data_IF_700871367030
#
_entry.id   IF_700871367030
#
_cell.length_a   1.000
_cell.length_b   1.000
_cell.length_c   1.000
_cell.angle_alpha   90.00
_cell.angle_beta   90.00
_cell.angle_gamma   90.00
#
_symmetry.space_group_name_H-M   'P 1'
#
loop_
_entity.id
_entity.type
_entity.pdbx_description
1 polymer ?
#
# COMPACT_ATOMS: atom_id res chain seq x y z
N UNK A 1 -19.30 4.44 68.54
CA UNK A 1 -17.92 3.99 67.65
C UNK A 1 -18.96 3.72 66.63
N UNK A 2 -19.36 4.37 65.47
CA UNK A 2 -19.63 4.06 64.24
C UNK A 2 -18.87 4.17 62.68
N UNK A 3 -18.98 2.90 62.39
CA UNK A 3 -17.88 2.24 61.51
C UNK A 3 -18.73 3.18 60.21
N UNK A 4 -18.15 3.88 59.49
CA UNK A 4 -18.54 4.60 58.42
C UNK A 4 -18.29 3.70 57.10
N UNK A 5 -18.80 2.75 56.48
CA UNK A 5 -18.39 1.89 55.31
C UNK A 5 -18.59 2.89 53.84
N UNK A 6 -17.02 3.38 53.31
CA UNK A 6 -17.25 4.29 52.19
C UNK A 6 -17.60 2.82 51.10
N UNK A 7 -18.98 2.97 50.51
CA UNK A 7 -18.75 2.62 49.18
C UNK A 7 -18.47 2.81 48.30
N UNK A 8 -16.78 2.61 47.39
CA UNK A 8 -16.75 2.73 46.11
C UNK A 8 -17.57 2.32 45.02
N UNK A 9 -18.41 3.27 44.60
CA UNK A 9 -18.92 2.79 43.34
C UNK A 9 -17.88 2.76 42.24
N UNK A 10 -17.88 1.61 41.58
CA UNK A 10 -16.73 1.37 40.57
C UNK A 10 -17.67 1.57 39.40
N UNK A 11 -17.45 2.49 38.75
CA UNK A 11 -18.02 3.11 37.65
C UNK A 11 -17.60 2.57 36.27
N UNK A 12 -18.30 0.95 35.95
CA UNK A 12 -17.61 0.55 34.64
C UNK A 12 -17.89 1.34 33.60
N UNK A 13 -17.16 1.88 32.77
CA UNK A 13 -17.16 2.21 32.08
C UNK A 13 -17.63 1.22 30.48
N UNK A 14 -18.52 1.09 29.93
CA UNK A 14 -18.86 0.31 28.67
C UNK A 14 -17.81 0.37 27.60
N UNK A 15 -17.34 0.08 27.49
CA UNK A 15 -16.18 0.28 25.53
C UNK A 15 -17.45 1.44 24.97
N UNK A 16 -16.96 2.28 24.50
CA UNK A 16 -17.85 2.42 23.41
C UNK A 16 -17.81 2.03 22.11
N UNK A 17 -19.13 0.93 21.86
CA UNK A 17 -19.12 0.54 20.74
C UNK A 17 -18.94 1.42 19.77
N UNK A 18 -17.87 0.78 18.70
CA UNK A 18 -17.42 1.84 17.47
C UNK A 18 -18.83 2.09 16.62
N UNK A 19 -18.91 3.45 16.58
CA UNK A 19 -20.02 3.73 15.87
C UNK A 19 -20.54 3.06 14.09
N UNK A 20 -21.41 2.08 14.33
CA UNK A 20 -21.30 1.77 12.46
C UNK A 20 -21.34 3.21 11.55
N UNK A 21 -19.94 3.34 10.85
CA UNK A 21 -19.83 4.43 10.05
C UNK A 21 -21.11 3.95 8.95
N UNK A 22 -21.96 5.25 9.00
CA UNK A 22 -22.98 5.49 7.88
C UNK A 22 -22.07 5.83 6.77
N UNK A 23 -22.87 5.37 5.54
CA UNK A 23 -21.86 5.37 4.48
C UNK A 23 -21.92 7.50 4.31
N UNK A 24 -20.49 7.96 3.80
CA UNK A 24 -20.58 9.21 3.92
C UNK A 24 -20.35 9.98 2.65
N UNK A 25 -21.30 10.72 2.50
CA UNK A 25 -21.25 11.25 1.03
C UNK A 25 -20.44 12.09 0.44
N UNK A 26 -20.21 12.05 -0.68
CA UNK A 26 -19.01 12.84 -1.44
C UNK A 26 -19.16 14.26 -1.24
N UNK A 27 -18.63 15.16 -0.46
CA UNK A 27 -18.83 16.82 -0.65
C UNK A 27 -18.79 17.47 -1.84
N UNK A 28 -19.48 17.73 -2.36
CA UNK A 28 -19.20 18.42 -3.99
C UNK A 28 -18.71 19.46 -4.12
N UNK A 29 -18.66 20.11 -3.44
CA UNK A 29 -17.22 21.28 -3.12
C UNK A 29 -16.51 21.42 -2.07
N UNK A 30 -14.54 21.25 -2.57
CA UNK A 30 -13.71 22.47 -1.78
C UNK A 30 -13.40 23.66 -1.19
N UNK A 31 -13.46 23.63 0.24
CA UNK A 31 -12.92 24.97 0.27
C UNK A 31 -11.25 25.33 0.37
N UNK A 32 -10.67 24.00 -0.77
CA UNK A 32 -8.93 24.74 -0.44
C UNK A 32 -8.84 24.78 -2.14
N UNK A 33 -7.56 25.84 -2.14
CA UNK A 33 -7.19 26.05 -3.94
C UNK A 33 -5.77 25.69 -3.52
N UNK A 34 -5.52 25.10 -4.68
CA UNK A 34 -3.94 25.07 -4.93
C UNK A 34 -2.97 26.15 -4.58
N UNK A 35 -1.94 25.50 -3.64
CA UNK A 35 -1.38 27.03 -2.91
C UNK A 35 -1.61 27.11 -1.84
N UNK A 36 -2.99 26.80 -0.98
CA UNK A 36 -3.04 27.13 0.49
C UNK A 36 -2.14 26.39 0.90
N UNK A 37 -1.72 27.40 2.37
CA UNK A 37 -0.84 26.76 3.27
C UNK A 37 -1.65 26.74 4.89
N UNK A 38 -1.56 25.60 5.27
CA UNK A 38 -2.48 24.94 6.45
C UNK A 38 -1.39 25.16 7.52
N UNK A 39 -1.15 25.51 8.52
CA UNK A 39 -0.03 25.89 9.71
C UNK A 39 -1.34 24.84 10.76
N UNK A 40 -0.64 24.47 11.98
CA UNK A 40 -1.21 23.45 12.64
C UNK A 40 -2.40 24.24 13.77
N UNK A 41 -2.18 25.60 13.87
CA UNK A 41 -3.22 26.40 13.71
C UNK A 41 -4.46 26.39 13.46
N UNK A 42 -4.33 26.13 11.93
CA UNK A 42 -5.56 25.81 10.96
C UNK A 42 -5.61 24.55 11.25
N UNK A 43 -5.51 23.35 11.64
CA UNK A 43 -5.63 21.94 11.43
C UNK A 43 -7.16 21.97 11.42
N UNK A 44 -8.22 22.65 12.49
CA UNK A 44 -9.41 22.10 11.92
C UNK A 44 -9.94 22.17 10.72
N UNK A 45 -9.73 23.11 10.06
CA UNK A 45 -9.92 23.18 8.45
C UNK A 45 -9.69 22.24 7.63
N UNK A 46 -9.15 21.22 8.19
CA UNK A 46 -9.13 19.63 7.66
C UNK A 46 -10.31 18.87 8.15
N UNK A 47 -11.02 19.04 9.03
CA UNK A 47 -11.25 17.86 9.99
C UNK A 47 -12.71 17.58 8.94
N UNK A 48 -13.59 18.11 8.05
CA UNK A 48 -14.51 17.41 7.21
C UNK A 48 -13.92 16.30 6.33
N UNK A 49 -12.42 17.14 5.70
CA UNK A 49 -12.25 15.87 4.35
C UNK A 49 -11.35 15.01 5.19
N UNK A 50 -11.11 14.76 6.75
CA UNK A 50 -10.21 13.95 7.10
C UNK A 50 -11.27 12.47 7.02
N UNK A 51 -10.81 11.10 7.69
CA UNK A 51 -11.39 9.77 8.36
C UNK A 51 -10.96 10.07 9.73
N UNK A 52 -12.68 10.02 9.99
CA UNK A 52 -13.07 10.42 11.40
C UNK A 52 -11.72 9.80 12.62
N UNK A 53 -11.50 8.67 12.12
CA UNK A 53 -10.64 7.77 12.78
C UNK A 53 -9.21 8.55 13.24
N UNK A 54 -8.75 9.28 11.40
CA UNK A 54 -7.75 9.81 11.46
C UNK A 54 -7.41 10.56 12.29
N UNK A 55 -8.69 11.74 12.38
CA UNK A 55 -8.99 13.10 12.63
C UNK A 55 -9.07 12.87 14.64
N UNK A 56 -9.95 11.54 15.00
CA UNK A 56 -9.47 11.33 16.76
C UNK A 56 -8.30 11.18 16.90
N UNK A 57 -7.26 10.65 16.32
CA UNK A 57 -5.95 10.60 16.66
C UNK A 57 -5.35 11.54 15.95
N UNK A 58 -4.87 12.73 15.67
CA UNK A 58 -4.69 13.59 14.46
C UNK A 58 -3.32 13.98 15.52
N UNK A 59 -3.13 13.95 16.80
CA UNK A 59 -2.06 14.56 16.81
C UNK A 59 -1.19 12.86 17.19
N UNK A 60 -0.59 11.96 16.59
CA UNK A 60 0.38 11.25 16.16
C UNK A 60 0.73 12.47 14.87
N UNK A 61 0.10 12.74 14.21
CA UNK A 61 0.48 12.92 12.69
C UNK A 61 0.51 14.70 12.53
N UNK A 62 0.01 15.35 13.54
CA UNK A 62 -0.24 16.94 13.39
C UNK A 62 0.56 17.65 14.63
N UNK A 63 1.44 17.72 14.59
CA UNK A 63 2.71 18.73 15.42
C UNK A 63 2.60 20.62 15.17
N UNK A 64 3.05 20.92 15.65
CA UNK A 64 3.68 22.36 16.21
C UNK A 64 4.59 22.79 14.94
N UNK A 65 4.48 23.48 14.13
CA UNK A 65 5.61 23.94 12.79
C UNK A 65 5.47 23.22 11.61
N UNK A 66 4.61 22.10 11.45
CA UNK A 66 4.01 21.72 10.25
C UNK A 66 3.88 22.97 9.04
N UNK A 67 3.44 22.68 8.01
CA UNK A 67 3.16 23.21 6.97
C UNK A 67 2.64 22.51 6.10
N UNK A 68 1.59 22.24 5.66
CA UNK A 68 0.87 21.59 4.80
C UNK A 68 0.81 22.18 3.39
N UNK A 69 1.06 22.08 2.15
CA UNK A 69 0.79 22.87 1.31
C UNK A 69 -0.33 22.38 0.39
N UNK A 70 -1.41 22.61 -0.20
CA UNK A 70 -2.50 22.36 -1.03
C UNK A 70 -2.11 21.97 -2.37
N UNK A 71 -2.05 20.96 -3.07
CA UNK A 71 -1.74 20.98 -4.28
C UNK A 71 -2.99 20.54 -5.07
N UNK A 72 -3.13 20.40 -6.46
CA UNK A 72 -4.45 20.69 -7.34
C UNK A 72 -5.42 20.21 -6.40
N UNK A 73 -6.45 20.33 -6.69
CA UNK A 73 -7.75 19.71 -6.35
C UNK A 73 -8.47 19.04 -7.27
N UNK A 74 -8.38 19.16 -8.52
CA UNK A 74 -9.27 18.45 -9.85
C UNK A 74 -8.10 17.30 -10.30
N UNK A 75 -7.01 17.08 -10.00
CA UNK A 75 -5.80 16.58 -10.97
C UNK A 75 -6.23 15.01 -11.19
N UNK A 76 -6.31 14.54 -12.87
CA UNK A 76 -6.39 13.33 -12.65
C UNK A 76 -4.96 13.04 -12.92
N UNK A 77 -4.61 11.40 -12.61
CA UNK A 77 -3.50 10.88 -12.63
C UNK A 77 -3.55 9.72 -13.72
N UNK A 78 -2.91 10.39 -14.78
CA UNK A 78 -2.89 9.22 -16.09
C UNK A 78 -2.25 8.00 -15.77
N UNK A 79 -2.56 6.90 -16.33
CA UNK A 79 -1.72 5.52 -16.92
C UNK A 79 -1.10 5.42 -17.86
N UNK A 80 0.10 4.08 -18.35
CA UNK A 80 0.59 4.19 -19.68
C UNK A 80 -0.43 3.92 -20.89
N UNK A 81 -0.61 4.41 -21.76
CA UNK A 81 -0.67 3.90 -22.82
C UNK A 81 -1.50 2.93 -23.53
N UNK A 82 -0.78 2.06 -23.22
CA UNK A 82 -1.18 0.36 -23.28
C UNK A 82 -2.12 -0.19 -22.36
N UNK A 83 -1.90 0.34 -20.95
CA UNK A 83 -3.00 -0.19 -20.08
C UNK A 83 -4.28 0.84 -20.22
N UNK A 84 -4.23 1.89 -20.17
CA UNK A 84 -5.69 2.66 -20.60
C UNK A 84 -6.37 1.82 -22.14
N UNK A 85 -5.38 1.16 -22.80
CA UNK A 85 -5.98 1.08 -24.54
C UNK A 85 -6.60 -0.88 -23.74
N UNK A 86 -5.64 -0.96 -22.88
CA UNK A 86 -6.04 -2.57 -22.83
C UNK A 86 -7.50 -2.37 -21.94
N UNK A 87 -7.81 -1.49 -20.65
CA UNK A 87 -8.50 -1.29 -20.44
C UNK A 87 -10.05 -1.00 -20.88
N UNK A 88 -10.54 -0.40 -22.28
CA UNK A 88 -11.09 -0.31 -23.02
C UNK A 88 -11.16 -1.32 -24.11
N UNK A 89 -10.64 -1.69 -24.46
CA UNK A 89 -10.77 -3.07 -25.25
C UNK A 89 -10.96 -4.21 -24.75
N UNK A 90 -10.89 -4.73 -23.00
CA UNK A 90 -10.96 -5.39 -22.19
C UNK A 90 -12.39 -5.16 -21.34
N UNK A 91 -13.09 -3.99 -21.79
CA UNK A 91 -14.31 -3.63 -21.23
C UNK A 91 -15.33 -4.37 -21.09
N UNK A 92 -15.94 -4.63 -20.19
CA UNK A 92 -16.85 -5.70 -19.75
C UNK A 92 -17.04 -7.37 -19.72
N UNK A 93 -15.52 -7.46 -20.27
CA UNK A 93 -14.96 -8.72 -19.95
C UNK A 93 -14.90 -9.51 -18.97
N UNK A 94 -13.96 -8.91 -18.15
CA UNK A 94 -14.12 -9.24 -16.34
C UNK A 94 -15.11 -9.81 -15.81
N UNK A 95 -15.16 -10.72 -14.94
CA UNK A 95 -16.80 -11.65 -14.49
C UNK A 95 -15.60 -11.79 -12.67
N UNK A 96 -16.68 -11.64 -12.07
CA UNK A 96 -16.73 -12.28 -10.62
C UNK A 96 -17.12 -13.42 -10.77
N UNK A 97 -16.30 -14.62 -10.21
CA UNK A 97 -16.75 -15.61 -9.79
C UNK A 97 -17.59 -15.57 -8.45
N UNK A 98 -17.98 -16.53 -7.94
CA UNK A 98 -19.20 -17.11 -6.63
C UNK A 98 -18.36 -16.70 -5.18
N UNK A 99 -16.65 -17.36 -5.42
CA UNK A 99 -15.65 -16.79 -4.40
C UNK A 99 -15.39 -15.81 -4.56
N UNK A 100 -15.57 -14.71 -5.28
CA UNK A 100 -15.01 -13.59 -5.61
C UNK A 100 -13.82 -13.55 -6.57
N UNK A 101 -13.30 -14.35 -6.98
CA UNK A 101 -12.28 -14.63 -7.65
C UNK A 101 -12.73 -13.44 -8.97
N UNK A 102 -10.84 -13.44 -10.04
CA UNK A 102 -11.22 -12.47 -11.06
C UNK A 102 -11.43 -13.43 -12.10
N UNK A 103 -12.11 -13.55 -12.64
CA UNK A 103 -12.20 -14.18 -14.07
C UNK A 103 -12.36 -13.74 -15.58
N UNK A 104 -11.79 -14.57 -16.56
CA UNK A 104 -11.56 -13.65 -17.84
C UNK A 104 -10.76 -12.56 -18.10
N UNK A 105 -9.85 -11.92 -17.06
CA UNK A 105 -9.32 -10.53 -16.96
C UNK A 105 -8.39 -11.22 -17.93
N UNK A 106 -7.88 -10.35 -19.06
CA UNK A 106 -6.64 -9.86 -19.65
C UNK A 106 -5.67 -9.40 -19.48
N UNK A 107 -6.17 -7.70 -19.34
CA UNK A 107 -5.40 -6.51 -18.95
C UNK A 107 -6.10 -5.55 -18.62
N UNK A 108 -5.51 -4.68 -18.10
CA UNK A 108 -5.89 -3.18 -17.85
C UNK A 108 -6.90 -2.78 -16.48
N UNK A 109 -8.08 -2.07 -16.52
CA UNK A 109 -8.63 -2.27 -15.54
C UNK A 109 -10.15 -3.19 -15.51
N UNK A 110 -10.13 -4.27 -14.46
CA UNK A 110 -11.06 -5.01 -14.66
C UNK A 110 -12.73 -4.31 -14.60
N UNK A 111 -12.77 -3.65 -13.75
CA UNK A 111 -14.36 -2.98 -13.50
C UNK A 111 -14.40 -1.23 -14.01
N UNK A 112 -14.85 -1.13 -15.22
CA UNK A 112 -15.14 0.68 -15.20
C UNK A 112 -15.40 0.99 -13.93
N UNK A 113 -15.32 2.10 -13.68
CA UNK A 113 -15.90 2.79 -12.27
C UNK A 113 -17.24 3.28 -12.22
N UNK A 114 -18.02 3.10 -13.72
CA UNK A 114 -19.67 3.75 -13.57
C UNK A 114 -20.00 2.19 -13.63
N UNK A 115 -19.39 1.17 -13.17
CA UNK A 115 -20.25 -0.23 -12.81
C UNK A 115 -20.14 -0.27 -10.97
N UNK A 116 -19.39 0.09 -10.85
CA UNK A 116 -19.18 0.40 -9.33
C UNK A 116 -20.60 0.91 -8.78
N UNK A 117 -21.39 0.55 -7.94
CA UNK A 117 -22.79 1.35 -7.45
C UNK A 117 -22.40 0.48 -5.73
N UNK A 118 -21.95 1.13 -5.13
CA UNK A 118 -21.68 1.05 -3.42
C UNK A 118 -23.10 1.25 -2.72
N UNK A 119 -24.13 1.22 -3.13
CA UNK A 119 -25.63 1.25 -2.38
C UNK A 119 -26.41 0.04 -3.35
N UNK A 120 -26.06 -0.37 -4.10
CA UNK A 120 -27.10 -1.57 -5.29
C UNK A 120 -26.67 -2.46 -5.67
N UNK A 121 -25.02 -2.63 -5.57
CA UNK A 121 -24.28 -4.05 -5.57
C UNK A 121 -23.77 -4.10 -4.55
N UNK A 122 -23.82 -5.71 -3.92
CA UNK A 122 -23.51 -6.36 -2.94
C UNK A 122 -21.90 -6.81 -3.30
N UNK A 123 -21.37 -6.78 -4.29
CA UNK A 123 -20.13 -7.13 -5.38
C UNK A 123 -19.09 -5.74 -5.28
N UNK A 124 -19.70 -4.61 -4.84
CA UNK A 124 -18.70 -3.37 -5.25
C UNK A 124 -17.87 -3.39 -4.45
N UNK A 125 -17.43 -4.01 -3.46
CA UNK A 125 -16.35 -4.17 -2.48
C UNK A 125 -15.27 -4.92 -3.14
N UNK A 126 -15.71 -5.95 -3.60
CA UNK A 126 -14.49 -6.61 -4.38
C UNK A 126 -14.88 -6.28 -6.03
N UNK A 127 -15.35 -5.80 -6.57
CA UNK A 127 -14.74 -4.92 -7.81
C UNK A 127 -13.60 -3.78 -7.59
N UNK A 128 -13.58 -3.00 -6.38
CA UNK A 128 -13.00 -2.22 -6.01
C UNK A 128 -11.68 -2.39 -5.96
N UNK A 129 -11.68 -3.92 -5.04
CA UNK A 129 -10.05 -4.36 -4.87
C UNK A 129 -9.56 -4.94 -5.81
N UNK A 130 -10.40 -5.79 -6.52
CA UNK A 130 -9.86 -6.11 -7.70
C UNK A 130 -9.23 -4.98 -8.77
N UNK A 131 -9.66 -3.75 -8.68
CA UNK A 131 -9.31 -2.58 -9.13
C UNK A 131 -8.31 -2.06 -8.99
N UNK A 132 -7.38 -1.89 -7.57
CA UNK A 132 -6.91 -1.96 -6.73
C UNK A 132 -5.87 -3.03 -7.13
N UNK A 133 -5.88 -4.15 -7.35
CA UNK A 133 -5.07 -5.42 -7.05
C UNK A 133 -4.51 -5.09 -8.84
N UNK A 134 -5.23 -5.09 -9.86
CA UNK A 134 -4.81 -4.53 -11.20
C UNK A 134 -4.34 -2.99 -10.97
N UNK A 135 -4.64 -2.27 -10.45
CA UNK A 135 -4.32 -1.11 -10.87
C UNK A 135 -2.54 -0.79 -11.07
N UNK A 136 -2.12 0.32 -12.45
CA UNK A 136 -1.68 0.56 -13.22
C UNK A 136 0.09 0.39 -12.14
N UNK A 137 1.03 0.00 -11.90
CA UNK A 137 2.18 -0.24 -11.28
C UNK A 137 3.32 -0.55 -12.32
N UNK A 138 3.49 -0.55 -13.27
CA UNK A 138 4.45 -0.60 -14.25
C UNK A 138 4.53 -2.38 -14.81
N UNK A 139 5.32 -3.03 -15.35
CA UNK A 139 5.62 -3.90 -15.52
C UNK A 139 6.25 -5.17 -14.22
N UNK A 140 6.83 -3.59 -13.75
CA UNK A 140 8.10 -4.66 -12.91
C UNK A 140 8.30 -3.35 -11.82
N UNK A 141 9.07 -3.15 -10.93
CA UNK A 141 10.29 -2.64 -10.41
C UNK A 141 11.01 -2.43 -9.50
N UNK A 142 11.82 -1.74 -9.29
CA UNK A 142 13.26 -1.46 -8.45
C UNK A 142 12.93 -0.53 -7.50
N UNK A 143 13.18 -1.23 -6.35
CA UNK A 143 13.39 0.29 -5.35
C UNK A 143 14.37 -0.25 -4.36
N UNK A 144 15.18 0.94 -3.81
CA UNK A 144 15.70 0.72 -2.26
C UNK A 144 14.44 0.55 -1.52
N UNK A 145 14.93 0.46 -0.25
CA UNK A 145 13.88 0.73 1.06
C UNK A 145 14.49 0.73 2.21
N UNK A 146 13.82 1.58 2.84
CA UNK A 146 14.36 1.82 4.74
C UNK A 146 13.21 1.20 5.49
N UNK A 147 12.91 0.81 6.30
CA UNK A 147 12.10 0.47 7.32
C UNK A 147 12.60 0.62 8.90
N UNK A 148 11.91 1.54 9.41
CA UNK A 148 12.16 1.51 10.39
C UNK A 148 10.90 1.71 11.66
N UNK A 149 11.46 1.44 12.81
CA UNK A 149 9.97 1.34 13.73
C UNK A 149 10.64 2.33 15.09
N UNK A 150 9.14 2.99 15.25
CA UNK A 150 9.56 4.15 15.64
C UNK A 150 8.28 4.39 17.50
N UNK A 151 9.44 4.15 18.61
CA UNK A 151 8.76 5.10 19.45
C UNK A 151 8.50 6.75 20.11
N UNK A 152 7.15 6.75 20.60
CA UNK A 152 6.83 7.93 20.95
C UNK A 152 7.97 8.06 21.81
N UNK A 153 8.38 7.67 22.81
CA UNK A 153 9.62 7.98 23.93
C UNK A 153 11.06 7.70 23.37
N UNK A 154 11.42 6.85 22.55
CA UNK A 154 12.45 6.66 22.76
C UNK A 154 12.88 7.12 20.66
N UNK A 155 11.92 7.11 20.12
CA UNK A 155 12.08 7.60 18.68
C UNK A 155 12.28 6.50 17.56
N UNK A 156 13.64 6.14 17.52
CA UNK A 156 14.13 5.14 16.47
C UNK A 156 14.57 3.56 16.75
N UNK A 157 14.12 3.03 17.25
CA UNK A 157 14.69 1.76 18.15
C UNK A 157 15.66 0.78 17.49
N UNK A 158 14.56 0.71 16.03
CA UNK A 158 15.12 -0.40 14.81
C UNK A 158 15.12 0.59 13.64
N UNK A 159 15.93 -0.10 12.87
CA UNK A 159 16.55 0.43 11.50
C UNK A 159 17.07 -0.59 10.31
N UNK A 160 16.33 -0.63 9.31
CA UNK A 160 16.61 -1.75 8.47
C UNK A 160 16.82 -0.74 7.25
N UNK A 161 17.45 -1.50 6.02
CA UNK A 161 17.17 -1.00 4.92
C UNK A 161 18.16 -2.25 3.98
N UNK A 162 17.82 -2.05 2.32
CA UNK A 162 18.00 -3.13 1.40
C UNK A 162 17.30 -2.40 -0.46
N UNK A 163 17.19 -3.50 -0.64
CA UNK A 163 16.41 -3.55 -1.87
C UNK A 163 15.36 -4.41 -2.54
N UNK A 164 14.48 -3.83 -2.75
CA UNK A 164 12.94 -4.66 -3.24
C UNK A 164 13.18 -4.64 -5.18
N UNK A 165 12.46 -6.10 -5.45
CA UNK A 165 12.34 -5.78 -7.32
C UNK A 165 10.87 -7.21 -6.71
N UNK A 166 10.02 -6.24 -7.85
CA UNK A 166 9.24 -6.77 -8.56
C UNK A 166 8.59 -7.34 -9.86
N UNK A 167 8.59 -8.39 -9.79
CA UNK A 167 8.56 -8.83 -11.76
C UNK A 167 6.97 -8.92 -11.72
N UNK A 168 6.79 -8.76 -12.46
CA UNK A 168 4.87 -8.93 -13.21
C UNK A 168 5.60 -9.86 -14.22
N UNK A 169 4.86 -11.30 -14.25
CA UNK A 169 5.02 -12.21 -15.12
C UNK A 169 3.91 -12.53 -15.57
N UNK A 170 2.90 -12.16 -15.84
CA UNK A 170 1.58 -12.61 -16.86
C UNK A 170 0.19 -10.97 -16.80
N UNK A 171 -0.15 -11.13 -17.67
CA UNK A 171 -1.21 -9.97 -18.10
C UNK A 171 -0.33 -9.04 -18.52
N UNK A 172 0.83 -8.61 -19.01
CA UNK A 172 1.21 -7.19 -19.73
C UNK A 172 0.63 -6.87 -20.47
N UNK A 173 -0.11 -5.76 -21.15
CA UNK A 173 -0.21 -5.14 -22.12
C UNK A 173 0.58 -4.02 -22.82
N UNK A 174 1.92 -3.93 -22.48
CA UNK A 174 2.80 -3.54 -23.14
C UNK A 174 3.29 -4.25 -24.80
N UNK A 175 2.75 -3.60 -26.09
CA UNK A 175 2.99 -4.20 -27.58
C UNK A 175 3.90 -5.09 -27.42
N UNK A 176 5.51 -5.26 -26.76
CA UNK A 176 6.59 -6.33 -26.72
C UNK A 176 5.92 -7.61 -25.98
N UNK A 177 5.21 -7.50 -25.05
CA UNK A 177 4.72 -9.02 -24.57
C UNK A 177 3.05 -9.84 -24.62
N UNK A 178 2.77 -8.48 -26.01
CA UNK A 178 1.56 -9.18 -26.85
C UNK A 178 1.35 -10.76 -27.32
N UNK A 179 2.28 -11.24 -27.75
CA UNK A 179 2.87 -12.62 -28.21
C UNK A 179 2.39 -13.22 -26.51
N UNK A 180 1.88 -14.27 -26.77
CA UNK A 180 1.49 -15.32 -25.27
C UNK A 180 0.22 -14.53 -25.02
N UNK A 181 -0.42 -13.45 -24.71
CA UNK A 181 -1.63 -12.82 -23.89
C UNK A 181 -1.38 -12.28 -22.80
N UNK A 182 0.39 -11.50 -23.15
CA UNK A 182 0.87 -10.83 -21.77
C UNK A 182 1.74 -11.97 -21.04
N UNK A 183 2.10 -13.00 -21.32
CA UNK A 183 2.90 -13.71 -20.22
C UNK A 183 4.17 -13.95 -20.77
N UNK A 184 4.97 -13.48 -20.04
CA UNK A 184 6.73 -13.43 -20.40
C UNK A 184 6.96 -14.98 -20.70
N UNK A 185 6.79 -15.63 -19.62
CA UNK A 185 7.10 -17.04 -19.53
C UNK A 185 5.50 -18.13 -19.91
N UNK A 186 5.18 -18.51 -21.29
CA UNK A 186 4.26 -19.52 -21.63
C UNK A 186 4.14 -20.55 -20.47
N UNK A 187 2.73 -21.13 -20.20
CA UNK A 187 2.79 -22.47 -19.24
C UNK A 187 3.18 -22.17 -18.12
N UNK A 188 3.77 -20.85 -17.83
CA UNK A 188 3.61 -20.40 -16.06
C UNK A 188 2.66 -20.34 -15.54
N UNK A 189 2.46 -20.68 -14.41
CA UNK A 189 0.66 -20.12 -13.56
C UNK A 189 1.46 -19.57 -12.45
N UNK A 190 2.86 -18.95 -12.42
CA UNK A 190 3.23 -17.33 -11.90
C UNK A 190 2.46 -15.86 -12.66
N UNK A 191 1.72 -15.41 -11.17
CA UNK A 191 1.46 -14.28 -11.74
C UNK A 191 2.72 -13.16 -11.81
N UNK A 192 3.19 -13.12 -10.58
CA UNK A 192 4.56 -12.20 -10.43
C UNK A 192 5.40 -12.75 -9.13
N UNK A 193 6.26 -12.27 -9.28
CA UNK A 193 7.80 -12.67 -8.15
C UNK A 193 7.87 -11.67 -7.29
N UNK A 194 8.24 -11.25 -6.16
CA UNK A 194 8.57 -10.13 -5.41
C UNK A 194 10.21 -10.66 -4.41
N UNK A 195 10.95 -10.11 -4.44
CA UNK A 195 12.10 -10.53 -3.85
C UNK A 195 12.71 -8.92 -3.07
N UNK A 196 13.38 -9.41 -1.87
CA UNK A 196 13.80 -8.41 -1.30
C UNK A 196 15.03 -9.08 -0.25
N UNK A 197 15.91 -7.88 -0.50
CA UNK A 197 17.67 -8.13 -0.23
C UNK A 197 17.99 -6.98 0.63
N UNK A 198 18.25 -7.23 2.28
CA UNK A 198 18.64 -6.62 3.36
C UNK A 198 19.91 -6.13 3.49
N UNK A 199 20.56 -5.14 3.44
CA UNK A 199 21.71 -4.75 3.12
C UNK A 199 22.18 -3.90 4.55
N UNK A 200 21.36 -3.54 5.40
CA UNK A 200 21.75 -3.23 6.50
C UNK A 200 20.15 -3.62 7.31
N UNK A 201 20.91 -3.57 9.11
CA UNK A 201 22.42 -3.48 9.88
C UNK A 201 23.12 -4.72 9.29
N UNK A 202 24.26 -4.36 9.90
CA UNK A 202 25.20 -5.65 9.57
C UNK A 202 24.86 -7.01 9.63
N UNK A 203 23.81 -7.36 11.25
CA UNK A 203 23.95 -8.78 11.85
C UNK A 203 22.46 -9.35 10.59
N UNK A 204 21.71 -8.54 9.87
CA UNK A 204 20.83 -8.53 9.08
C UNK A 204 21.20 -8.99 7.30
N UNK A 205 22.48 -8.43 7.66
CA UNK A 205 22.93 -7.85 5.86
C UNK A 205 23.04 -9.70 5.03
N UNK A 206 22.20 -9.98 3.71
CA UNK A 206 22.38 -10.48 3.01
C UNK A 206 21.21 -11.98 3.71
N UNK A 207 20.13 -11.32 4.78
CA UNK A 207 18.98 -12.17 4.06
C UNK A 207 18.33 -11.62 2.92
N UNK A 208 17.79 -12.79 2.05
CA UNK A 208 17.27 -12.61 0.59
C UNK A 208 15.71 -13.36 1.18
N UNK A 209 14.56 -12.89 0.40
CA UNK A 209 13.18 -13.24 0.51
C UNK A 209 13.06 -13.14 -1.02
N UNK A 210 12.05 -14.46 -1.44
CA UNK A 210 11.75 -14.07 -2.71
C UNK A 210 10.21 -14.90 -2.19
N UNK A 211 9.11 -14.51 -3.19
CA UNK A 211 7.77 -14.56 -2.78
C UNK A 211 7.11 -14.90 -4.25
N UNK A 212 6.74 -15.81 -4.51
CA UNK A 212 6.14 -16.42 -6.04
C UNK A 212 4.49 -16.07 -5.45
N UNK A 213 3.84 -15.06 -6.35
CA UNK A 213 2.20 -15.13 -6.77
C UNK A 213 1.88 -15.91 -7.50
N UNK A 214 0.86 -16.82 -7.76
CA UNK A 214 0.00 -17.33 -8.60
C UNK A 214 -0.91 -16.99 -9.32
N UNK A 215 -1.53 -17.01 -10.86
CA UNK A 215 -2.71 -16.69 -11.31
C UNK A 215 -3.41 -18.16 -10.52
N UNK A 216 -4.58 -17.95 -10.87
CA UNK A 216 -6.10 -18.77 -10.41
C UNK A 216 -6.44 -19.19 -11.77
N UNK A 217 -6.11 -20.66 -11.28
CA UNK A 217 -6.38 -21.50 -12.09
C UNK A 217 -7.52 -21.65 -12.74
N UNK A 218 -8.20 -21.16 -13.88
CA UNK A 218 -9.83 -21.44 -14.60
C UNK A 218 -10.70 -20.42 -13.80
N UNK A 219 -9.98 -19.53 -13.21
CA UNK A 219 -11.04 -18.35 -11.99
C UNK A 219 -11.60 -19.11 -10.74
N UNK A 220 -11.19 -20.13 -10.27
CA UNK A 220 -11.46 -21.17 -8.97
C UNK A 220 -10.47 -20.81 -8.37
N UNK A 221 -11.06 -19.71 -7.09
CA UNK A 221 -10.64 -19.60 -5.63
C UNK A 221 -10.23 -20.73 -4.69
N UNK A 222 -11.23 -21.28 -5.18
CA UNK A 222 -11.68 -22.44 -3.88
C UNK A 222 -9.68 -23.18 -3.78
N UNK A 223 -9.16 -23.02 -4.70
CA UNK A 223 -7.46 -23.58 -4.84
C UNK A 223 -6.58 -22.28 -5.47
N UNK A 224 -6.72 -21.36 -5.21
CA UNK A 224 -5.67 -20.21 -5.39
C UNK A 224 -4.98 -20.57 -4.61
N UNK A 225 -3.67 -21.26 -4.95
CA UNK A 225 -2.70 -21.57 -4.42
C UNK A 225 -1.86 -20.39 -3.65
N UNK A 226 -2.20 -20.51 -2.44
CA UNK A 226 -0.86 -19.26 -1.56
C UNK A 226 0.33 -19.05 -2.00
N UNK A 227 0.62 -17.76 -1.96
CA UNK A 227 1.68 -17.38 -2.39
C UNK A 227 2.88 -18.65 -2.07
N UNK A 228 3.87 -18.56 -2.38
CA UNK A 228 5.08 -19.69 -2.03
C UNK A 228 6.01 -18.55 -1.47
N UNK A 229 6.77 -18.20 -0.18
CA UNK A 229 7.59 -17.48 0.29
C UNK A 229 8.97 -18.29 0.65
N UNK A 230 10.33 -18.07 0.13
CA UNK A 230 11.19 -18.30 0.60
C UNK A 230 12.46 -17.29 1.29
N UNK A 231 12.49 -17.88 2.32
CA UNK A 231 13.97 -16.40 3.03
C UNK A 231 15.29 -17.29 3.39
N UNK A 232 16.34 -17.06 2.56
CA UNK A 232 18.00 -17.48 3.06
C UNK A 232 18.20 -16.46 4.10
N UNK A 233 18.61 -17.21 5.26
CA UNK A 233 19.06 -16.70 6.24
C UNK A 233 20.75 -17.03 6.31
N UNK A 234 21.66 -15.91 6.50
CA UNK A 234 23.22 -15.78 6.36
C UNK A 234 23.64 -16.97 7.02
N UNK A 235 23.41 -16.48 8.45
CA UNK A 235 23.75 -17.15 9.52
C UNK A 235 23.35 -18.87 9.57
N UNK A 236 22.33 -19.06 9.17
CA UNK A 236 21.51 -20.52 8.98
C UNK A 236 22.48 -21.50 7.58
N UNK A 237 22.73 -20.11 6.56
CA UNK A 237 23.23 -20.85 5.39
C UNK A 237 21.98 -21.57 5.04
N UNK A 238 20.84 -21.58 4.75
CA UNK A 238 19.62 -21.70 4.65
C UNK A 238 18.58 -21.50 3.80
N UNK A 239 17.84 -22.15 2.98
CA UNK A 239 16.51 -21.30 2.43
C UNK A 239 15.61 -22.06 2.81
N UNK A 240 14.63 -21.04 3.66
CA UNK A 240 13.18 -21.91 3.79
C UNK A 240 12.42 -21.72 3.77
N UNK A 241 11.56 -22.34 3.02
CA UNK A 241 10.23 -22.05 2.79
C UNK A 241 9.34 -21.45 4.18
N UNK A 242 8.89 -20.24 3.90
CA UNK A 242 7.63 -19.63 4.94
C UNK A 242 6.61 -19.81 4.66
N UNK A 243 5.65 -20.55 6.02
CA UNK A 243 4.05 -20.54 5.66
C UNK A 243 3.34 -19.44 4.95
N UNK A 244 2.14 -19.65 4.35
CA UNK A 244 1.59 -18.48 3.97
C UNK A 244 0.98 -17.81 5.07
N UNK A 245 0.55 -18.23 6.54
CA UNK A 245 -0.46 -18.03 7.31
C UNK A 245 0.28 -16.89 8.32
N UNK A 246 2.00 -16.81 7.71
CA UNK A 246 2.68 -15.99 8.32
C UNK A 246 2.58 -14.84 7.96
N UNK A 247 2.08 -14.29 7.09
CA UNK A 247 1.42 -12.83 6.36
C UNK A 247 1.56 -11.87 6.98
N UNK A 248 0.45 -12.50 8.80
CA UNK A 248 0.27 -11.79 9.41
C UNK A 248 0.41 -11.49 11.19
N UNK A 249 1.73 -12.21 11.11
CA UNK A 249 2.78 -11.93 11.91
C UNK A 249 3.74 -11.04 11.77
N UNK A 250 4.20 -10.35 12.77
CA UNK A 250 4.49 -8.96 13.25
C UNK A 250 6.40 -9.05 12.45
N UNK A 251 6.60 -8.46 11.56
CA UNK A 251 7.79 -8.01 10.69
C UNK A 251 9.11 -7.92 12.03
N UNK A 252 10.09 -8.26 12.48
CA UNK A 252 10.97 -8.54 13.65
C UNK A 252 10.21 -7.67 14.97
N UNK A 253 9.09 -7.94 14.66
CA UNK A 253 8.17 -7.51 16.29
C UNK A 253 8.04 -6.60 16.52
N UNK A 254 7.97 -6.14 15.75
CA UNK A 254 6.77 -4.23 15.46
C UNK A 254 5.61 -4.81 15.17
N UNK A 255 4.97 -3.03 15.02
CA UNK A 255 3.36 -3.30 14.54
C UNK A 255 3.19 -3.66 13.04
N UNK A 256 4.44 -4.11 12.54
CA UNK A 256 4.09 -3.97 10.94
C UNK A 256 3.80 -5.06 10.45
N UNK A 257 3.01 -6.02 9.42
CA UNK A 257 2.83 -7.34 8.87
C UNK A 257 2.71 -7.02 7.71
N UNK A 258 3.46 -7.99 6.69
CA UNK A 258 3.17 -7.76 5.12
C UNK A 258 1.63 -7.20 4.88
N UNK A 259 0.92 -8.33 5.34
CA UNK A 259 -0.58 -7.43 4.48
C UNK A 259 -1.05 -6.04 5.36
N UNK A 260 -0.22 -5.53 5.95
CA UNK A 260 -0.34 -3.68 5.99
C UNK A 260 0.76 -3.18 4.73
N UNK A 261 0.95 -3.84 3.89
CA UNK A 261 1.80 -3.35 2.87
C UNK A 261 0.75 -2.79 1.82
N UNK A 262 1.25 -1.43 1.32
CA UNK A 262 0.22 -0.72 0.38
C UNK A 262 -1.49 -1.16 0.89
N UNK A 263 -1.53 -0.77 2.65
CA UNK A 263 -2.82 -1.66 3.15
C UNK A 263 -3.33 -2.70 2.84
N UNK A 264 -3.24 -3.40 1.89
CA UNK A 264 -3.65 -4.79 1.44
C UNK A 264 -3.05 -5.35 0.44
N UNK A 265 -2.22 -6.08 0.89
CA UNK A 265 -0.88 -6.83 -0.33
C UNK A 265 -1.42 -8.52 -0.49
N UNK A 266 -2.36 -8.79 0.39
CA UNK A 266 -3.43 -10.35 0.36
C UNK A 266 -3.79 -11.04 -1.11
N UNK A 267 -4.48 -11.69 -0.95
CA UNK A 267 -5.60 -12.59 -2.16
C UNK A 267 -7.03 -11.93 -1.91
N UNK A 268 -7.87 -11.38 -2.74
CA UNK A 268 -8.52 -10.17 -2.63
C UNK A 268 -10.49 -11.73 -1.79
N UNK A 269 -10.22 -13.07 -2.72
CA UNK A 269 -11.16 -13.81 -1.91
C UNK A 269 -10.80 -14.42 -0.97
N UNK A 270 -9.76 -14.57 -0.63
CA UNK A 270 -9.61 -14.57 1.12
C UNK A 270 -10.19 -13.85 2.26
N UNK A 271 -10.74 -12.93 1.55
CA UNK A 271 -11.58 -11.92 2.11
C UNK A 271 -13.03 -11.76 2.13
N UNK A 272 -13.86 -11.28 2.95
CA UNK A 272 -15.31 -10.97 2.44
C UNK A 272 -15.03 -8.85 2.23
N UNK A 273 -15.88 -8.55 1.37
CA UNK A 273 -15.58 -7.12 0.81
C UNK A 273 -16.85 -6.61 0.91
N UNK A 274 -17.10 -5.21 1.51
CA UNK A 274 -17.46 -4.69 1.34
C UNK A 274 -17.52 -2.92 0.90
N UNK A 275 -18.72 -2.67 0.15
CA UNK A 275 -18.49 -1.08 -0.04
C UNK A 275 -18.82 -0.27 1.00
N UNK A 276 -18.47 0.69 1.84
CA UNK A 276 -19.08 1.53 2.88
C UNK A 276 -19.61 2.95 2.29
N UNK A 277 -19.31 2.98 0.98
CA UNK A 277 -19.61 4.45 0.36
C UNK A 277 -18.29 5.47 -0.62
N UNK A 278 -18.49 6.41 -0.09
CA UNK A 278 -17.38 7.27 -1.00
C UNK A 278 -17.58 8.73 0.24
N UNK A 279 -15.86 9.06 -0.14
CA UNK A 279 -16.15 10.34 0.95
C UNK A 279 -14.34 11.14 0.21
N UNK A 280 -15.15 12.01 0.19
CA UNK A 280 -13.82 13.55 -0.40
C UNK A 280 -13.08 13.55 0.80
N UNK A 281 -11.87 13.21 0.64
CA UNK A 281 -10.54 13.33 1.58
C UNK A 281 -9.86 14.26 1.09
N UNK A 282 -8.83 14.77 1.79
CA UNK A 282 -7.39 15.52 1.87
C UNK A 282 -6.13 14.40 1.94
N UNK A 283 -5.51 14.39 1.45
CA UNK A 283 -3.96 13.47 1.63
C UNK A 283 -3.19 13.73 0.77
N UNK A 284 -2.26 13.66 1.55
CA UNK A 284 -0.45 13.41 0.91
C UNK A 284 -1.02 12.53 -0.19
N UNK A 285 -0.50 13.18 -1.50
CA UNK A 285 -0.41 12.71 -2.78
C UNK A 285 0.47 13.59 -3.40
N UNK A 286 1.30 12.85 -4.41
CA UNK A 286 2.36 13.63 -5.39
C UNK A 286 3.37 13.83 -4.45
N UNK A 287 3.73 13.39 -3.44
CA UNK A 287 4.84 14.04 -2.71
C UNK A 287 5.99 14.95 -3.73
N UNK A 288 6.80 16.31 -3.21
CA UNK A 288 8.06 16.78 -3.76
C UNK A 288 9.18 16.49 -2.64
N UNK A 289 8.55 15.75 -1.25
CA UNK A 289 9.90 15.80 -0.38
C UNK A 289 10.45 14.19 -1.02
N UNK A 290 11.57 14.26 -0.62
CA UNK A 290 12.74 12.73 -1.17
C UNK A 290 12.37 11.87 0.26
N UNK A 291 11.54 10.78 0.26
CA UNK A 291 11.88 9.63 1.40
C UNK A 291 13.57 9.78 2.02
N UNK A 292 14.29 9.57 0.89
CA UNK A 292 16.04 9.32 1.30
C UNK A 292 16.80 9.97 0.42
N UNK A 293 18.06 10.53 0.66
CA UNK A 293 18.93 10.15 2.04
C UNK A 293 17.79 11.15 3.47
N UNK A 294 17.61 11.08 4.14
CA UNK A 294 17.37 12.11 5.31
C UNK A 294 17.69 12.81 5.39
N UNK A 295 17.60 14.13 5.15
CA UNK A 295 17.84 15.68 4.99
C UNK A 295 17.44 15.77 6.83
N UNK A 296 18.24 17.13 7.26
CA UNK A 296 17.53 17.74 8.31
C UNK A 296 16.42 18.53 8.04
N UNK A 297 15.82 18.52 6.51
CA UNK A 297 14.27 19.18 6.08
C UNK A 297 13.62 18.48 5.76
N UNK A 298 13.72 17.04 6.17
CA UNK A 298 12.94 16.09 5.96
C UNK A 298 12.24 15.82 7.23
N UNK A 299 10.86 16.45 7.82
CA UNK A 299 9.96 16.23 9.00
C UNK A 299 8.88 15.64 8.92
N UNK A 300 9.42 14.05 9.29
CA UNK A 300 8.59 13.32 9.73
C UNK A 300 7.65 13.44 10.78
N UNK A 301 7.52 14.96 11.37
CA UNK A 301 6.94 15.10 12.95
C UNK A 301 8.21 14.88 13.72
N UNK A 302 7.41 14.90 15.23
CA UNK A 302 7.94 14.67 16.22
C UNK A 302 8.42 12.77 16.67
N UNK A 303 7.67 12.48 15.95
CA UNK A 303 7.69 10.91 16.36
C UNK A 303 7.70 9.90 15.29
N UNK A 304 8.30 10.80 14.03
CA UNK A 304 8.24 9.85 12.61
C UNK A 304 6.95 9.59 11.86
N UNK A 305 5.89 9.74 12.32
CA UNK A 305 4.95 9.63 12.13
C UNK A 305 3.85 10.56 10.88
N UNK A 306 4.85 11.38 10.60
CA UNK A 306 3.75 12.38 10.08
C UNK A 306 4.19 12.98 8.20
N UNK A 307 3.56 12.91 7.66
CA UNK A 307 3.23 13.98 6.18
C UNK A 307 3.09 14.92 6.33
N UNK A 308 2.60 15.65 7.19
CA UNK A 308 2.35 16.90 7.44
C UNK A 308 2.66 18.20 6.73
N UNK A 309 4.09 18.08 7.19
CA UNK A 309 4.83 19.12 6.14
C UNK A 309 4.88 18.77 4.56
N UNK A 310 3.93 18.32 3.57
CA UNK A 310 4.23 17.82 2.45
C UNK A 310 3.20 18.28 2.20
N UNK A 311 2.83 18.36 0.70
CA UNK A 311 1.81 18.68 -0.22
C UNK A 311 0.78 17.41 -0.49
N UNK A 312 -0.65 17.92 -0.17
CA UNK A 312 -1.74 17.07 0.01
C UNK A 312 -2.34 17.53 -0.94
N UNK A 313 -3.65 16.42 -1.46
CA UNK A 313 -4.80 17.10 -2.45
C UNK A 313 -5.74 16.32 -2.07
N UNK A 314 -6.97 16.99 -2.35
CA UNK A 314 -8.57 16.68 -2.18
C UNK A 314 -8.31 16.00 -3.23
N UNK A 315 -9.13 14.40 -2.70
CA UNK A 315 -9.32 13.26 -3.90
C UNK A 315 -10.56 12.94 -2.93
N UNK A 316 -11.65 12.36 -4.32
CA UNK A 316 -12.50 11.37 -3.35
C UNK A 316 -12.11 9.53 -3.88
N UNK A 317 -12.34 9.16 -2.95
CA UNK A 317 -12.35 8.08 -2.29
C UNK A 317 -13.53 7.45 -2.24
N UNK A 318 -13.13 5.69 -2.77
CA UNK A 318 -13.93 4.69 -2.06
C UNK A 318 -13.63 4.33 -0.42
N UNK A 319 -14.75 3.93 0.19
CA UNK A 319 -14.28 3.29 1.61
C UNK A 319 -14.57 1.94 1.25
N UNK A 320 -13.88 1.23 1.65
CA UNK A 320 -13.92 -0.14 1.44
C UNK A 320 -13.40 -1.23 2.60
N UNK A 321 -14.49 -1.82 3.14
CA UNK A 321 -14.07 -2.78 4.50
C UNK A 321 -13.65 -3.94 3.84
N UNK A 322 -12.37 -4.74 4.22
CA UNK A 322 -12.18 -6.13 4.42
C UNK A 322 -12.10 -6.66 5.17
N UNK A 323 -13.20 -8.14 5.67
CA UNK A 323 -12.81 -8.88 7.02
C UNK A 323 -12.49 -10.32 6.56
N UNK A 324 -12.02 -10.57 7.35
CA UNK A 324 -11.06 -12.02 7.08
C UNK A 324 -11.93 -12.80 7.30
N UNK A 325 -11.71 -14.23 6.05
CA UNK A 325 -12.34 -15.28 6.48
C UNK A 325 -11.82 -16.21 7.29
N UNK A 326 -10.28 -16.47 7.44
CA UNK A 326 -9.84 -16.81 8.34
C UNK A 326 -10.36 -16.14 10.17
N UNK A 327 -10.61 -16.93 10.90
CA UNK A 327 -10.88 -16.91 12.11
C UNK A 327 -9.57 -16.46 12.82
N UNK A 328 -8.31 -17.17 12.48
CA UNK A 328 -6.98 -16.47 13.50
C UNK A 328 -6.44 -15.45 12.74
N UNK A 329 -7.09 -14.77 11.90
CA UNK A 329 -6.57 -13.33 11.44
C UNK A 329 -6.66 -12.54 12.52
N UNK A 330 -5.35 -11.70 12.95
CA UNK A 330 -5.20 -10.82 13.83
C UNK A 330 -6.22 -9.61 14.10
N UNK A 331 -7.18 -9.11 12.84
CA UNK A 331 -7.56 -8.28 12.53
C UNK A 331 -9.69 -8.68 12.35
N UNK A 332 -10.78 -7.67 13.37
CA UNK A 332 -12.02 -7.75 12.91
C UNK A 332 -11.92 -7.63 11.72
N UNK A 333 -11.52 -6.42 10.89
CA UNK A 333 -11.58 -5.66 9.80
C UNK A 333 -10.63 -4.84 9.71
N UNK A 334 -10.53 -4.51 7.98
CA UNK A 334 -10.10 -3.17 7.50
C UNK A 334 -10.30 -2.25 7.41
N UNK A 335 -10.76 -0.97 7.32
CA UNK A 335 -11.15 -0.17 6.09
C UNK A 335 -10.38 0.64 5.60
N UNK A 336 -10.43 0.85 4.34
CA UNK A 336 -9.58 1.05 3.10
C UNK A 336 -10.26 2.67 2.70
N UNK A 337 -9.81 3.82 2.53
CA UNK A 337 -10.18 4.88 1.42
C UNK A 337 -8.60 4.31 0.19
N UNK A 338 -9.63 4.19 -0.74
CA UNK A 338 -9.54 3.96 -2.19
C UNK A 338 -9.31 5.41 -3.10
N UNK A 339 -8.62 5.66 -3.37
CA UNK A 339 -8.83 7.11 -4.88
C UNK A 339 -9.30 6.60 -5.90
N UNK A 340 -10.27 7.00 -5.91
CA UNK A 340 -11.22 6.65 -7.22
C UNK A 340 -10.75 6.58 -8.55
N UNK A 341 -9.76 7.63 -8.97
CA UNK A 341 -9.10 7.75 -10.09
C UNK A 341 -7.32 6.45 -10.25
N UNK A 342 -6.94 7.01 -9.68
CA UNK A 342 -5.53 5.69 -9.65
C UNK A 342 -5.84 4.97 -9.34
N UNK A 343 -6.99 4.22 -8.15
CA UNK A 343 -7.33 3.06 -7.30
C UNK A 343 -5.82 2.97 -6.16
N UNK A 344 -5.12 3.57 -5.81
CA UNK A 344 -3.78 3.62 -4.69
C UNK A 344 -4.29 4.13 -3.47
N UNK A 345 -3.85 3.21 -2.10
CA UNK A 345 -4.61 3.37 -1.29
C UNK A 345 -4.29 5.27 -0.57
N UNK A 346 -5.22 5.66 0.13
CA UNK A 346 -4.92 6.88 0.91
C UNK A 346 -4.47 6.73 2.31
N UNK A 347 -5.70 6.16 3.09
CA UNK A 347 -5.77 5.79 4.42
C UNK A 347 -6.42 4.56 4.80
N UNK A 348 -5.57 3.86 5.32
CA UNK A 348 -6.78 2.71 6.27
C UNK A 348 -6.84 2.54 7.47
N UNK A 349 -7.57 1.94 8.60
CA UNK A 349 -7.72 1.79 9.87
C UNK A 349 -7.98 0.27 10.02
N UNK A 350 -7.36 -0.38 10.80
CA UNK A 350 -7.59 -1.94 11.19
C UNK A 350 -7.95 -1.95 12.37
N UNK A 351 -8.71 -2.62 12.87
CA UNK A 351 -9.35 -3.04 13.95
C UNK A 351 -9.11 -3.91 14.53
N UNK A 352 -8.58 -4.58 15.90
CA UNK A 352 -8.42 -5.80 16.55
C UNK A 352 -9.40 -6.59 16.68
N UNK A 353 -9.34 -8.04 17.26
CA UNK A 353 -10.46 -8.92 17.33
C UNK A 353 -11.34 -8.56 18.30
N UNK A 354 -11.40 -7.29 19.07
CA UNK A 354 -12.30 -6.77 20.34
C UNK A 354 -13.00 -5.58 19.29
N UNK A 355 -12.96 -5.70 18.12
CA UNK A 355 -13.29 -4.44 17.43
C UNK A 355 -12.79 -2.86 17.52
N UNK A 356 -11.74 -2.46 18.64
CA UNK A 356 -11.15 -1.38 19.30
C UNK A 356 -9.95 -1.52 17.37
N UNK A 357 -10.12 0.41 17.33
CA UNK A 357 -9.11 1.07 16.87
C UNK A 357 -7.47 0.42 17.15
N UNK A 358 -7.18 -0.18 16.13
CA UNK A 358 -5.48 -0.77 16.64
C UNK A 358 -4.62 -0.17 16.13
N UNK A 359 -4.31 -0.14 14.45
CA UNK A 359 -3.49 0.56 13.43
C UNK A 359 -3.98 1.64 12.78
N UNK A 360 -3.39 2.89 12.53
CA UNK A 360 -4.14 3.65 11.15
C UNK A 360 -2.42 3.52 10.44
N UNK A 361 -3.01 3.24 9.11
CA UNK A 361 -2.37 3.36 7.61
C UNK A 361 -2.36 4.21 6.95
N UNK A 362 -1.14 5.20 6.60
CA UNK A 362 -1.62 6.10 5.65
C UNK A 362 -0.03 6.05 4.57
N UNK A 363 -0.59 6.48 3.61
CA UNK A 363 0.63 6.73 2.75
C UNK A 363 0.87 7.83 1.88
N UNK A 364 2.03 8.30 1.65
CA UNK A 364 2.56 9.00 0.07
C UNK A 364 2.89 8.51 -0.65
N UNK A 365 2.43 9.49 -2.04
CA UNK A 365 2.58 8.81 -3.12
C UNK A 365 3.52 10.16 -4.24
N UNK A 366 3.91 8.99 -5.10
CA UNK A 366 4.83 10.06 -6.12
C UNK A 366 4.13 9.61 -7.86
N UNK A 367 4.00 10.98 -8.50
CA UNK A 367 3.46 10.59 -9.97
C UNK A 367 4.60 10.28 -10.98
N UNK A 368 5.28 9.80 -11.07
CA UNK A 368 5.92 9.51 -12.28
C UNK A 368 6.52 11.05 -13.67
N UNK A 369 5.11 11.15 -13.98
CA UNK A 369 5.51 12.24 -14.83
C UNK A 369 6.29 13.52 -14.67
N UNK A 370 5.58 13.57 -13.26
CA UNK A 370 5.92 15.20 -12.67
C UNK A 370 7.65 15.13 -12.01
N UNK A 371 8.26 13.86 -12.07
CA UNK A 371 9.62 13.79 -12.58
C UNK A 371 10.41 13.36 -13.28
N UNK A 372 9.65 12.63 -14.56
CA UNK A 372 10.52 12.48 -15.50
C UNK A 372 11.05 13.29 -16.44
N UNK A 373 10.83 14.35 -16.47
CA UNK A 373 11.11 15.78 -17.24
C UNK A 373 13.03 15.86 -16.46
N UNK A 374 12.86 15.40 -14.75
CA UNK A 374 14.25 16.08 -14.23
C UNK A 374 14.57 14.51 -13.81
N UNK A 375 14.75 13.82 -14.19
CA UNK A 375 15.36 12.46 -14.44
C UNK A 375 16.99 12.59 -14.34
N UNK A 376 17.35 12.78 -13.07
CA UNK A 376 18.85 12.88 -12.93
C UNK A 376 19.27 12.14 -13.37
N UNK A 377 20.32 11.44 -14.13
CA UNK A 377 21.05 10.15 -14.57
C UNK A 377 22.06 9.91 -13.10
N UNK A 378 22.20 10.94 -12.59
CA UNK A 378 22.68 10.36 -11.35
C UNK A 378 22.24 9.79 -10.37
N UNK A 379 21.61 8.62 -10.01
CA UNK A 379 21.03 7.94 -8.46
C UNK A 379 20.90 8.56 -7.57
N UNK A 380 22.32 9.44 -7.32
CA UNK A 380 22.68 10.05 -6.02
C UNK A 380 21.88 11.62 -5.78
N UNK A 381 21.68 12.05 -7.21
CA UNK A 381 20.66 13.51 -7.04
C UNK A 381 19.92 13.58 -5.90
N UNK A 382 19.65 14.27 -5.18
CA UNK A 382 18.29 13.82 -4.14
C UNK A 382 17.06 14.53 -4.51
N UNK A 383 17.11 14.94 -5.29
CA UNK A 383 15.95 15.40 -6.93
C UNK A 383 15.42 14.81 -7.85
N UNK A 384 15.76 13.54 -7.83
CA UNK A 384 15.60 12.22 -8.73
C UNK A 384 15.09 11.60 -8.57
N UNK A 385 13.52 11.21 -8.63
CA UNK A 385 12.89 9.61 -8.82
C UNK A 385 13.22 8.88 -10.17
N UNK A 386 13.86 8.37 -10.29
CA UNK A 386 14.10 7.52 -11.56
C UNK A 386 13.12 6.01 -11.13
N UNK A 387 12.04 5.83 -12.41
CA UNK A 387 11.80 4.85 -12.40
C UNK A 387 12.17 3.59 -13.19
N UNK A 388 13.40 2.74 -12.77
CA UNK A 388 13.74 1.87 -14.14
C UNK A 388 12.32 1.62 -15.03
N UNK A 389 12.01 1.82 -16.35
CA UNK A 389 11.22 1.19 -17.34
C UNK A 389 12.22 -0.71 -17.24
N UNK A 390 11.59 -1.56 -17.82
CA UNK A 390 12.01 -2.39 -18.58
C UNK A 390 12.91 -1.90 -19.82
N UNK A 391 14.13 -2.31 -20.19
CA UNK A 391 14.36 -1.79 -21.69
C UNK A 391 13.31 -2.02 -22.75
N UNK A 392 13.17 -0.36 -23.36
CA UNK A 392 12.49 -0.74 -24.30
C UNK A 392 10.88 -0.27 -23.91
N UNK A 393 10.46 -0.49 -22.67
CA UNK A 393 9.19 -0.01 -21.87
C UNK A 393 9.66 1.73 -21.67
N UNK A 394 8.39 2.49 -22.66
CA UNK A 394 8.11 3.65 -22.07
C UNK A 394 8.10 3.97 -20.81
N UNK A 395 8.63 5.08 -19.52
CA UNK A 395 8.55 5.24 -18.44
C UNK A 395 6.89 5.36 -17.66
N UNK A 396 7.13 4.38 -16.51
CA UNK A 396 5.22 3.83 -16.36
C UNK A 396 4.71 5.38 -15.96
N UNK A 397 3.53 5.95 -16.59
CA UNK A 397 2.63 6.74 -15.88
C UNK A 397 1.77 6.63 -14.66
N UNK A 398 2.74 6.03 -13.41
CA UNK A 398 1.31 6.02 -12.87
C UNK A 398 2.00 7.15 -11.05
N UNK A 399 1.17 6.98 -10.70
CA UNK A 399 0.91 7.43 -9.40
C UNK A 399 1.66 6.06 -8.48
N UNK A 400 2.44 6.40 -7.91
CA UNK A 400 2.97 5.21 -6.91
C UNK A 400 3.08 5.55 -5.36
N UNK A 401 3.05 4.49 -4.30
CA UNK A 401 2.90 4.82 -3.24
C UNK A 401 4.51 4.77 -2.85
N UNK A 402 5.23 5.94 -2.14
CA UNK A 402 6.77 6.32 -2.18
C UNK A 402 6.90 5.59 0.05
N UNK A 403 5.96 5.77 0.01
CA UNK A 403 6.28 5.87 1.50
C UNK A 403 4.85 4.67 2.34
N UNK A 404 4.57 4.33 3.55
CA UNK A 404 4.21 3.90 4.03
C UNK A 404 4.01 4.32 5.66
N UNK A 405 2.90 4.82 6.27
CA UNK A 405 3.18 4.75 7.63
C UNK A 405 2.30 3.88 8.48
N UNK A 406 2.76 3.17 9.29
CA UNK A 406 1.83 2.64 10.22
C UNK A 406 1.71 3.07 11.61
N UNK A 407 0.80 3.19 11.98
CA UNK A 407 0.64 3.54 13.95
C UNK A 407 -0.01 2.70 14.52
N UNK A 408 0.46 1.84 15.69
CA UNK A 408 -0.24 1.68 16.76
C UNK A 408 -0.58 2.83 17.73
N UNK A 409 -2.14 2.89 17.71
CA UNK A 409 -2.74 3.85 18.51
C UNK A 409 -3.15 3.64 19.85
N UNK A 410 -2.89 2.12 19.82
CA UNK A 410 -2.91 1.59 21.37
C UNK A 410 -1.60 1.32 22.56
N UNK A 411 -0.25 1.51 21.54
CA UNK A 411 0.53 1.84 22.13
C UNK A 411 1.53 2.58 21.85
N UNK A 412 1.44 3.37 20.56
CA UNK A 412 1.97 4.98 20.30
C UNK A 412 3.61 4.54 19.76
N UNK A 413 3.50 3.09 19.11
CA UNK A 413 4.53 2.85 18.39
C UNK A 413 3.91 2.97 16.63
N UNK A 414 5.16 2.22 15.70
CA UNK A 414 4.77 2.68 14.95
C UNK A 414 5.81 2.42 13.56
N UNK A 415 5.23 1.89 12.07
CA UNK A 415 6.73 1.45 11.17
C UNK A 415 6.76 2.49 10.30
N UNK A 416 7.41 2.95 9.45
CA UNK A 416 7.86 3.67 8.93
C UNK A 416 8.38 2.74 7.44
N UNK A 417 8.03 2.74 6.52
CA UNK A 417 8.74 2.10 5.03
C UNK A 417 8.39 2.97 4.05
N UNK A 418 9.71 3.30 3.27
CA UNK A 418 10.28 4.39 2.14
C UNK A 418 10.72 3.58 1.07
N UNK A 419 10.28 4.49 0.16
CA UNK A 419 11.30 3.61 -1.11
C UNK A 419 11.55 4.54 -1.83
N UNK A 420 13.03 4.61 -2.70
CA UNK A 420 13.59 5.37 -3.74
C UNK A 420 13.82 4.61 -4.37
N UNK A 421 14.51 4.90 -5.52
CA UNK A 421 15.26 4.86 -6.72
C UNK A 421 16.24 3.61 -6.24
N UNK A 422 16.73 2.55 -6.99
CA UNK A 422 17.57 2.06 -6.48
C UNK A 422 18.63 1.43 -8.09
N UNK A 423 19.62 1.53 -8.11
CA UNK A 423 20.39 1.51 -9.59
C UNK A 423 20.86 0.51 -9.82
N UNK A 424 20.18 -0.63 -8.96
CA UNK A 424 20.29 -2.43 -9.76
C UNK A 424 20.27 -2.26 -11.20
N UNK A 425 20.62 -3.15 -12.12
CA UNK A 425 20.35 -4.00 -13.04
C UNK A 425 18.63 -4.08 -13.77
N UNK A 426 17.75 -3.34 -14.39
CA UNK A 426 17.07 -3.26 -14.51
C UNK A 426 16.71 -5.33 -14.99
N UNK A 427 15.81 -5.60 -14.78
CA UNK A 427 15.05 -7.38 -15.25
C UNK A 427 14.94 -7.30 -16.76
N UNK A 428 15.48 -6.50 -17.63
CA UNK A 428 15.60 -5.82 -18.92
C UNK A 428 14.94 -7.55 -20.47
N UNK A 429 15.63 -8.85 -19.91
CA UNK A 429 15.36 -9.64 -20.40
C UNK A 429 14.84 -10.76 -19.87
N UNK A 430 14.22 -11.55 -20.63
CA UNK A 430 13.68 -12.91 -20.05
C UNK A 430 15.02 -13.70 -19.15
N UNK A 431 16.16 -14.02 -19.81
CA UNK A 431 16.89 -14.69 -19.27
C UNK A 431 17.67 -13.96 -17.73
N UNK A 432 17.72 -12.67 -17.39
CA UNK A 432 17.40 -11.93 -16.15
C UNK A 432 16.47 -11.85 -15.29
N UNK A 433 15.40 -11.85 -15.55
CA UNK A 433 14.08 -12.11 -15.08
C UNK A 433 14.32 -13.66 -14.73
N UNK A 434 14.41 -14.72 -15.43
CA UNK A 434 14.50 -16.03 -15.05
C UNK A 434 15.60 -16.55 -14.01
N UNK A 435 16.53 -15.60 -14.07
CA UNK A 435 17.62 -16.37 -12.87
C UNK A 435 17.27 -15.15 -12.05
N UNK A 436 16.60 -14.43 -11.81
CA UNK A 436 16.30 -13.26 -10.80
C UNK A 436 15.29 -14.47 -9.80
N UNK A 437 14.18 -14.59 -10.54
CA UNK A 437 12.99 -15.60 -9.75
C UNK A 437 13.67 -17.17 -9.46
N UNK A 438 14.89 -17.55 -9.92
CA UNK A 438 15.36 -18.91 -9.39
C UNK A 438 15.64 -18.75 -8.33
N UNK A 439 14.81 -19.76 -7.60
CA UNK A 439 15.38 -20.21 -6.17
C UNK A 439 16.49 -20.47 -5.59
N UNK A 440 17.25 -21.41 -6.55
CA UNK A 440 18.59 -21.61 -6.75
C UNK A 440 19.59 -20.29 -6.32
N UNK A 441 19.13 -19.26 -6.26
CA UNK A 441 19.93 -17.63 -6.45
C UNK A 441 20.21 -17.88 -4.51
N UNK A 442 19.09 -17.77 -4.06
CA UNK A 442 18.94 -17.93 -2.71
C UNK A 442 20.22 -18.94 -2.40
N UNK A 443 20.33 -19.83 -2.69
CA UNK A 443 21.14 -20.71 -1.46
C UNK A 443 22.29 -19.93 -1.85
N UNK A 444 22.88 -19.26 -3.14
CA UNK A 444 23.98 -18.65 -3.35
C UNK A 444 24.46 -17.63 -2.63
N UNK A 445 23.71 -16.89 -2.05
CA UNK A 445 23.63 -15.85 -1.37
C UNK A 445 23.96 -14.35 -2.12
N UNK A 446 23.49 -14.79 -3.09
CA UNK A 446 23.81 -13.55 -4.25
C UNK A 446 22.44 -12.90 -4.70
#
# INVERSE_FOLDING_TARGET
MRKLACIFALALALPARAAEQKPQDVLPTTPFKEGDTISYADVDKLKDYLPPQFWENREFFFYEGMQLTVGPTERKYGTSDAYAAATEKHKGEAKLGEDGSLQNYQGGRPFPNETIDCKGDPNAGVKIIWNFNKAWNGSGGNAAWSYTYWDRGEQLPLYYEGTSRTVQLAHHVEPQYAENDGDIFPNEKRLGAFGIEVEAPFDARGILVLTYRYKSADGALKEAKNDDTWVFVPDLRRVRRISSAQRTDSVQGTDFTMDDLRSFSGIPPQYKWQCLGEKTVIAPVNTKTLAYPYTDTYNFGPYGFSYASDRWEVRDAWIVRFIPKNEDHPYHHKDIYIDKDTYEPLYSFAYDRKNELWKIIWHNHRYSEDWNGKVNKDPKAADGVWYPGWEGVDQPKNLRTVSDIIVNVQTGTGNRIEFWNNEGSPLSTKGKIRAYIDIGRLNKGR
#
